data_IF_325299083289
#
_entry.id   IF_325299083289
#
_cell.length_a   1.000
_cell.length_b   1.000
_cell.length_c   1.000
_cell.angle_alpha   90.00
_cell.angle_beta   90.00
_cell.angle_gamma   90.00
#
_symmetry.space_group_name_H-M   'P 1'
#
loop_
_entity.id
_entity.type
_entity.pdbx_description
1 polymer ?
#
# COMPACT_ATOMS: atom_id res chain seq x y z
N UNK A 1 -0.87 -18.98 -4.57
CA UNK A 1 -0.67 -20.02 -3.08
C UNK A 1 -2.09 -20.63 -2.64
N UNK A 2 -2.17 -21.85 -2.64
CA UNK A 2 -2.97 -22.62 -2.08
C UNK A 2 -3.82 -22.10 -0.75
N UNK A 3 -5.12 -21.99 -0.99
CA UNK A 3 -5.80 -21.86 0.39
C UNK A 3 -6.47 -22.56 0.77
N UNK A 4 -6.79 -22.60 2.53
CA UNK A 4 -7.38 -21.57 3.21
C UNK A 4 -6.80 -20.60 3.79
N UNK A 5 -5.07 -21.03 4.30
CA UNK A 5 -4.29 -20.34 5.21
C UNK A 5 -3.16 -19.65 4.71
N UNK A 6 -2.99 -18.10 5.00
CA UNK A 6 -2.21 -17.49 4.36
C UNK A 6 -0.64 -17.85 4.74
N UNK A 7 0.07 -17.69 3.85
CA UNK A 7 1.64 -18.46 3.87
C UNK A 7 2.36 -17.47 4.98
N UNK A 8 2.92 -18.36 6.05
CA UNK A 8 4.06 -17.69 6.93
C UNK A 8 5.34 -16.44 6.15
N UNK A 9 6.07 -16.00 6.75
CA UNK A 9 6.97 -15.22 6.36
C UNK A 9 8.12 -15.82 5.58
N UNK A 10 8.20 -17.18 6.42
CA UNK A 10 9.65 -17.59 5.73
C UNK A 10 9.07 -18.82 4.80
N UNK A 11 7.56 -19.44 4.48
CA UNK A 11 6.77 -20.06 3.58
C UNK A 11 6.91 -19.24 2.58
N UNK A 12 6.94 -18.02 2.32
CA UNK A 12 6.76 -17.28 1.14
C UNK A 12 7.93 -17.25 0.17
N UNK A 13 9.07 -17.71 0.41
CA UNK A 13 10.40 -17.70 0.02
C UNK A 13 10.21 -19.25 -0.98
N UNK A 14 9.77 -19.92 -0.10
CA UNK A 14 9.57 -21.51 -0.92
C UNK A 14 8.52 -20.91 -2.36
N UNK A 15 7.71 -20.84 -2.41
CA UNK A 15 6.96 -20.43 -3.50
C UNK A 15 7.30 -19.29 -4.51
N UNK A 16 8.38 -18.04 -3.71
CA UNK A 16 9.09 -17.32 -4.77
C UNK A 16 9.84 -17.41 -5.19
N UNK A 17 10.81 -18.71 -5.02
CA UNK A 17 12.45 -19.44 -5.52
C UNK A 17 11.62 -19.63 -6.85
N UNK A 18 11.02 -20.57 -7.34
CA UNK A 18 10.71 -20.73 -8.94
C UNK A 18 10.76 -19.48 -9.77
N UNK A 19 9.67 -18.73 -9.39
CA UNK A 19 9.32 -17.72 -10.27
C UNK A 19 10.38 -16.59 -10.17
N UNK A 20 11.01 -16.42 -9.53
CA UNK A 20 12.84 -16.17 -8.89
C UNK A 20 13.98 -16.25 -9.83
N UNK A 21 14.00 -17.80 -9.56
CA UNK A 21 15.02 -18.60 -10.40
C UNK A 21 14.62 -18.65 -12.22
N UNK A 22 13.31 -17.74 -12.85
CA UNK A 22 13.07 -17.92 -14.22
C UNK A 22 12.98 -16.87 -14.39
N UNK A 23 12.54 -15.16 -13.52
CA UNK A 23 13.39 -14.05 -13.76
C UNK A 23 14.71 -14.34 -13.85
N UNK A 24 15.79 -14.79 -13.16
CA UNK A 24 16.92 -14.41 -13.45
C UNK A 24 17.63 -15.16 -14.85
N UNK A 25 16.62 -16.66 -15.30
CA UNK A 25 17.21 -16.76 -16.67
C UNK A 25 16.82 -15.30 -17.43
N UNK A 26 15.37 -15.43 -17.34
CA UNK A 26 15.08 -14.53 -18.57
C UNK A 26 15.95 -13.21 -18.54
N UNK A 27 16.20 -12.48 -17.46
CA UNK A 27 16.87 -11.69 -17.27
C UNK A 27 18.36 -11.16 -18.20
N UNK A 28 18.76 -12.72 -18.34
CA UNK A 28 19.71 -12.75 -18.79
C UNK A 28 19.41 -12.89 -20.63
N UNK A 29 18.44 -13.10 -20.50
CA UNK A 29 17.98 -13.75 -22.12
C UNK A 29 18.00 -14.99 -22.62
N UNK A 30 16.25 -15.91 -23.13
CA UNK A 30 16.20 -16.92 -23.34
C UNK A 30 16.07 -16.84 -24.75
N UNK A 31 16.44 -17.95 -25.71
CA UNK A 31 15.80 -17.73 -27.09
C UNK A 31 14.66 -18.89 -27.15
N UNK A 32 13.69 -18.23 -27.61
CA UNK A 32 12.73 -19.00 -28.12
C UNK A 32 12.20 -19.07 -29.04
N UNK A 33 11.08 -19.82 -29.50
CA UNK A 33 10.53 -19.82 -30.62
C UNK A 33 8.96 -19.86 -30.40
N UNK A 34 8.91 -18.47 -31.20
CA UNK A 34 7.47 -17.58 -31.12
C UNK A 34 6.79 -17.99 -32.62
N UNK A 35 5.58 -17.69 -32.27
CA UNK A 35 4.34 -18.12 -33.38
C UNK A 35 5.16 -17.11 -34.71
N UNK A 36 5.58 -16.21 -34.87
CA UNK A 36 6.17 -15.55 -36.15
C UNK A 36 7.41 -15.51 -36.77
N UNK A 37 8.67 -15.83 -35.08
CA UNK A 37 10.16 -15.98 -35.20
C UNK A 37 10.24 -17.31 -33.89
N UNK A 38 10.79 -18.38 -35.52
CA UNK A 38 12.21 -18.91 -34.78
C UNK A 38 13.06 -18.43 -33.90
N UNK A 39 13.60 -18.89 -32.99
CA UNK A 39 14.89 -18.23 -32.38
C UNK A 39 14.84 -16.72 -31.83
N UNK A 40 13.30 -16.05 -31.13
CA UNK A 40 13.50 -15.39 -30.65
C UNK A 40 14.37 -14.80 -29.27
N UNK A 41 15.21 -13.70 -28.97
CA UNK A 41 15.93 -13.61 -27.92
C UNK A 41 14.48 -12.42 -26.99
N UNK A 42 13.81 -13.32 -25.72
CA UNK A 42 13.39 -13.05 -25.04
C UNK A 42 14.10 -12.42 -23.80
N UNK A 43 13.88 -11.36 -22.90
CA UNK A 43 13.74 -10.68 -21.79
C UNK A 43 12.75 -10.71 -20.84
N UNK A 44 13.18 -11.06 -19.31
CA UNK A 44 11.60 -9.91 -18.84
C UNK A 44 12.45 -9.60 -17.29
N UNK A 45 11.59 -8.56 -16.86
CA UNK A 45 12.35 -8.41 -15.30
C UNK A 45 11.07 -7.94 -14.34
N UNK A 46 10.75 -8.47 -13.23
CA UNK A 46 10.31 -7.55 -12.66
C UNK A 46 10.36 -6.43 -12.10
N UNK A 47 9.25 -5.55 -12.80
CA UNK A 47 9.05 -4.21 -12.32
C UNK A 47 8.64 -3.89 -10.86
N UNK A 48 7.28 -4.26 -10.48
CA UNK A 48 6.73 -3.82 -9.54
C UNK A 48 6.07 -5.17 -8.37
N UNK A 49 6.13 -4.84 -7.36
CA UNK A 49 4.97 -5.42 -6.31
C UNK A 49 4.19 -4.60 -6.00
N UNK A 50 2.66 -4.97 -6.50
CA UNK A 50 1.27 -4.37 -6.45
C UNK A 50 0.36 -5.16 -5.81
N UNK A 51 0.53 -5.08 -4.32
CA UNK A 51 -0.84 -6.16 -3.76
C UNK A 51 -1.16 -4.84 -2.37
N UNK A 52 -1.78 -5.93 -1.55
CA UNK A 52 -2.11 -5.36 -0.02
C UNK A 52 -1.20 -5.21 0.79
N UNK A 53 -1.18 -4.31 1.66
CA UNK A 53 -0.11 -4.03 2.85
C UNK A 53 1.03 -5.74 3.28
N UNK A 54 -0.30 -6.40 3.91
CA UNK A 54 0.47 -7.82 4.28
C UNK A 54 1.22 -8.20 3.37
N UNK A 55 1.11 -8.91 1.94
CA UNK A 55 1.35 -9.76 1.10
C UNK A 55 2.54 -8.91 0.66
N UNK A 56 2.17 -7.70 0.41
CA UNK A 56 3.57 -6.63 0.04
C UNK A 56 4.82 -6.23 0.81
N UNK A 57 4.31 -6.55 2.45
CA UNK A 57 5.55 -6.52 3.36
C UNK A 57 6.22 -8.13 3.42
N UNK A 58 5.40 -9.02 2.97
CA UNK A 58 5.62 -10.50 3.05
C UNK A 58 6.54 -10.73 2.15
N UNK A 59 6.00 -10.84 0.66
CA UNK A 59 6.37 -10.39 -0.32
C UNK A 59 8.32 -10.09 -0.51
N UNK A 60 8.06 -8.68 0.01
CA UNK A 60 8.99 -7.72 -0.19
C UNK A 60 10.42 -7.96 0.70
N UNK A 61 10.13 -8.42 1.51
CA UNK A 61 11.02 -8.86 3.06
C UNK A 61 11.02 -7.60 3.84
N UNK A 62 10.00 -7.08 4.31
CA UNK A 62 9.84 -5.58 5.49
C UNK A 62 8.79 -6.52 6.19
N UNK A 63 8.79 -5.67 7.47
CA UNK A 63 8.23 -6.13 8.78
C UNK A 63 6.86 -5.39 8.47
N UNK A 64 5.97 -5.84 9.17
CA UNK A 64 4.42 -5.37 9.40
C UNK A 64 3.69 -4.26 9.66
N UNK A 65 3.24 -3.59 9.25
CA UNK A 65 1.97 -2.55 9.32
C UNK A 65 2.13 -2.15 10.94
N UNK A 66 2.52 -3.16 11.99
CA UNK A 66 2.14 -3.02 13.07
C UNK A 66 3.97 -2.95 13.73
N UNK A 67 4.75 -2.98 13.39
CA UNK A 67 6.25 -2.85 13.49
C UNK A 67 6.60 -1.91 14.04
N UNK A 68 7.96 -1.84 14.59
CA UNK A 68 8.81 -0.41 15.23
C UNK A 68 9.39 0.31 13.80
N UNK A 69 9.07 -0.51 12.32
CA UNK A 69 9.89 -0.30 11.55
C UNK A 69 8.05 -0.64 10.27
N UNK A 70 7.65 0.44 10.98
CA UNK A 70 5.93 0.14 10.36
C UNK A 70 6.51 0.48 8.46
N UNK A 71 6.86 1.52 8.66
CA UNK A 71 7.38 2.18 6.88
C UNK A 71 8.20 1.65 6.22
N UNK A 72 7.89 1.08 5.42
CA UNK A 72 9.29 0.16 4.43
C UNK A 72 9.88 1.24 3.05
N UNK A 73 8.80 2.80 3.17
CA UNK A 73 9.84 3.73 2.65
C UNK A 73 11.26 4.69 3.19
N UNK A 74 11.32 3.92 4.63
CA UNK A 74 11.82 4.95 5.36
C UNK A 74 12.38 4.05 6.74
N UNK A 75 13.62 4.53 7.59
CA UNK A 75 14.09 4.14 8.30
C UNK A 75 13.66 4.37 9.94
N UNK A 76 12.85 5.41 10.21
CA UNK A 76 12.29 5.56 11.10
C UNK A 76 12.00 4.80 11.81
N UNK A 77 11.65 4.42 13.10
CA UNK A 77 11.43 3.28 14.24
C UNK A 77 10.12 4.63 14.79
N UNK A 78 9.19 3.91 15.47
CA UNK A 78 7.78 4.14 15.58
C UNK A 78 7.80 3.44 16.74
N UNK A 79 7.18 4.29 17.97
CA UNK A 79 7.04 3.81 19.27
C UNK A 79 5.48 2.99 19.36
N UNK A 80 5.34 2.13 20.16
CA UNK A 80 3.95 1.55 20.37
C UNK A 80 3.17 2.92 21.31
N UNK A 81 2.15 2.85 21.68
CA UNK A 81 1.01 3.00 22.33
C UNK A 81 0.76 2.85 23.19
N UNK A 82 1.33 3.03 24.55
CA UNK A 82 1.77 2.38 25.73
C UNK A 82 0.58 1.53 26.23
N UNK A 83 0.39 0.32 26.83
CA UNK A 83 -0.43 -0.31 26.97
C UNK A 83 -1.22 -1.56 25.85
N UNK A 84 -0.51 -0.77 24.72
CA UNK A 84 -1.46 -1.58 23.35
C UNK A 84 -0.31 -2.36 22.13
N UNK A 85 -0.57 -2.99 21.29
CA UNK A 85 0.16 -3.09 20.02
C UNK A 85 -0.18 -1.61 19.09
N UNK A 86 -0.80 -0.85 18.88
CA UNK A 86 -0.82 -0.17 18.15
C UNK A 86 0.23 1.16 17.90
N UNK A 87 0.71 1.40 16.78
CA UNK A 87 1.69 2.00 16.53
C UNK A 87 1.85 3.24 16.72
N UNK A 88 2.51 4.43 17.28
CA UNK A 88 2.00 5.94 17.52
C UNK A 88 2.63 6.47 16.13
N UNK A 89 1.89 7.16 15.00
CA UNK A 89 2.05 8.06 14.13
C UNK A 89 2.59 9.15 14.58
N UNK A 90 2.06 9.76 15.10
CA UNK A 90 1.95 11.13 15.77
C UNK A 90 3.82 11.42 15.37
N UNK A 91 3.57 13.31 15.40
CA UNK A 91 5.25 13.85 15.06
C UNK A 91 5.89 13.56 13.65
N UNK A 92 5.11 13.10 12.53
CA UNK A 92 5.75 12.85 11.49
C UNK A 92 6.41 14.44 11.43
N UNK A 93 7.76 14.80 10.59
CA UNK A 93 8.29 15.92 10.13
C UNK A 93 8.65 15.50 9.16
N UNK A 94 8.64 16.22 8.37
CA UNK A 94 9.09 15.56 7.04
C UNK A 94 10.64 16.05 6.71
N UNK A 95 10.82 17.14 7.41
CA UNK A 95 12.83 17.51 7.39
C UNK A 95 13.41 16.50 8.11
N UNK A 96 12.57 15.81 9.03
CA UNK A 96 13.41 14.27 9.25
C UNK A 96 13.02 13.50 8.98
N UNK A 97 13.22 13.30 7.61
CA UNK A 97 12.74 11.81 7.00
C UNK A 97 13.75 11.79 6.12
N UNK A 98 14.17 10.34 7.12
CA UNK A 98 15.62 9.61 6.37
C UNK A 98 15.02 8.31 5.87
N UNK A 99 15.03 8.79 3.97
CA UNK A 99 14.79 7.26 2.81
C UNK A 99 15.81 5.86 3.32
N UNK A 100 14.55 4.93 3.05
CA UNK A 100 15.34 3.49 3.24
C UNK A 100 16.36 3.98 1.60
N UNK A 101 17.61 3.17 1.50
CA UNK A 101 18.24 3.18 0.70
C UNK A 101 18.53 1.57 -0.31
N UNK A 102 18.64 1.65 -1.30
CA UNK A 102 18.94 0.15 -1.89
C UNK A 102 19.58 -0.90 -1.48
N UNK A 103 20.85 -0.11 -1.14
CA UNK A 103 22.43 -0.56 -0.27
C UNK A 103 22.05 -1.00 0.98
N UNK A 104 21.26 -0.19 1.81
CA UNK A 104 20.66 -0.32 3.15
C UNK A 104 20.23 -1.78 4.00
N UNK A 105 18.75 -1.54 2.82
CA UNK A 105 17.50 -2.64 2.77
C UNK A 105 18.55 -4.00 2.19
N UNK A 106 19.46 -4.08 1.51
CA UNK A 106 20.18 -5.32 0.87
C UNK A 106 21.36 -5.76 2.09
N UNK A 107 21.47 -4.84 2.74
CA UNK A 107 22.80 -5.03 3.78
C UNK A 107 22.07 -5.90 4.85
N UNK A 108 20.82 -5.37 5.50
CA UNK A 108 20.13 -5.35 6.44
C UNK A 108 19.09 -7.24 6.02
N UNK A 109 18.98 -7.10 4.98
CA UNK A 109 18.32 -8.22 4.37
C UNK A 109 19.37 -9.65 4.45
N UNK A 110 20.47 -9.23 4.07
CA UNK A 110 21.85 -10.59 3.75
C UNK A 110 22.06 -10.54 5.75
N UNK A 111 22.33 -9.60 6.31
CA UNK A 111 22.43 -9.83 7.71
C UNK A 111 21.47 -10.35 8.18
N UNK A 112 20.03 -10.46 8.12
CA UNK A 112 19.22 -11.31 8.61
C UNK A 112 18.86 -12.69 8.29
N UNK A 113 19.54 -12.95 6.65
CA UNK A 113 19.84 -14.27 6.19
C UNK A 113 21.14 -15.41 7.06
N UNK A 114 22.08 -14.21 7.20
CA UNK A 114 23.03 -15.15 7.56
C UNK A 114 23.23 -15.23 8.96
N UNK A 115 22.06 -15.01 9.86
CA UNK A 115 21.77 -14.84 11.35
C UNK A 115 21.18 -16.54 11.68
N UNK A 116 22.35 -16.94 12.28
CA UNK A 116 22.39 -18.45 12.56
C UNK A 116 20.73 -18.57 13.98
N UNK A 117 21.01 -17.95 14.29
CA UNK A 117 19.64 -17.97 15.68
C UNK A 117 18.50 -17.23 15.31
N UNK A 118 17.23 -17.81 15.68
CA UNK A 118 15.94 -16.98 15.49
C UNK A 118 16.03 -15.86 15.91
N UNK A 119 16.40 -15.67 17.54
CA UNK A 119 16.64 -14.46 18.44
C UNK A 119 17.30 -13.47 17.53
N UNK A 120 18.26 -13.78 16.72
CA UNK A 120 19.32 -13.01 16.54
C UNK A 120 18.18 -12.22 14.75
N UNK A 121 17.98 -13.37 14.18
CA UNK A 121 16.57 -12.95 13.14
C UNK A 121 15.92 -11.99 14.07
N UNK A 122 15.07 -11.98 15.01
CA UNK A 122 13.84 -11.45 15.38
C UNK A 122 14.45 -10.24 15.92
N UNK A 123 15.51 -10.06 16.63
CA UNK A 123 16.46 -8.55 16.53
C UNK A 123 16.85 -7.86 15.67
N UNK A 124 17.33 -8.50 14.77
CA UNK A 124 17.40 -7.94 13.37
C UNK A 124 16.73 -6.94 12.72
N UNK A 125 14.86 -7.61 12.74
CA UNK A 125 13.51 -7.67 12.10
C UNK A 125 13.44 -6.16 12.61
N UNK A 126 13.47 -6.12 14.32
CA UNK A 126 12.60 -5.02 15.22
C UNK A 126 13.93 -3.78 14.85
N UNK A 127 15.05 -4.12 14.84
CA UNK A 127 15.87 -3.29 14.74
C UNK A 127 15.78 -2.52 13.43
N UNK A 128 15.89 -2.73 11.60
CA UNK A 128 16.11 -2.65 10.74
C UNK A 128 14.82 -2.70 10.02
N UNK A 129 13.76 -3.78 9.99
CA UNK A 129 12.63 -3.41 9.55
C UNK A 129 11.97 -4.34 8.48
N UNK A 130 13.57 -5.50 8.12
CA UNK A 130 13.57 -6.03 6.84
C UNK A 130 14.34 -7.37 7.36
N UNK A 131 13.81 -8.28 6.19
CA UNK A 131 14.15 -9.75 6.59
C UNK A 131 14.19 -9.96 4.92
N UNK A 132 14.97 -11.57 4.81
CA UNK A 132 15.41 -11.89 3.16
C UNK A 132 13.87 -12.10 2.89
N UNK A 133 13.95 -12.30 1.66
CA UNK A 133 12.81 -11.96 0.44
C UNK A 133 14.03 -13.01 -0.95
N UNK A 134 13.38 -14.47 -1.41
CA UNK A 134 13.66 -14.76 -2.48
C UNK A 134 14.39 -13.53 -3.39
N UNK A 135 13.04 -12.19 -3.65
CA UNK A 135 13.21 -11.08 -4.78
C UNK A 135 14.77 -10.38 -4.26
N UNK A 136 15.43 -10.64 -2.95
CA UNK A 136 16.77 -9.98 -3.17
C UNK A 136 17.75 -10.66 -4.20
N UNK A 137 17.50 -11.78 -4.60
CA UNK A 137 18.76 -12.02 -5.37
C UNK A 137 18.05 -11.75 -6.95
N UNK A 138 17.12 -10.97 -7.18
CA UNK A 138 17.61 -10.07 -8.20
C UNK A 138 18.08 -9.07 -7.89
N UNK A 139 19.48 -8.75 -8.63
CA UNK A 139 19.70 -7.75 -8.64
C UNK A 139 19.31 -6.50 -9.01
N UNK A 140 18.77 -6.48 -10.12
CA UNK A 140 18.03 -5.15 -11.02
C UNK A 140 17.14 -4.70 -9.88
N UNK A 141 16.15 -5.55 -8.89
CA UNK A 141 14.84 -5.62 -8.08
C UNK A 141 15.50 -4.63 -7.14
N UNK A 142 14.32 -3.23 -6.67
CA UNK A 142 14.89 -2.58 -5.62
C UNK A 142 13.46 -2.44 -4.47
N UNK A 143 13.66 -3.62 -3.63
CA UNK A 143 12.57 -3.40 -3.01
C UNK A 143 11.38 -2.19 -2.57
N UNK A 144 12.20 -1.40 -2.27
CA UNK A 144 12.19 0.13 -0.92
C UNK A 144 11.32 0.36 -2.42
N UNK A 145 12.05 0.94 -3.53
CA UNK A 145 11.00 1.49 -4.77
C UNK A 145 10.03 0.92 -5.52
N UNK A 146 10.24 -0.82 -5.64
CA UNK A 146 9.44 -1.57 -6.22
C UNK A 146 8.40 -1.97 -5.53
N UNK A 147 8.05 -1.96 -4.35
CA UNK A 147 6.89 -2.37 -3.38
C UNK A 147 6.32 -1.14 -3.47
N UNK A 148 4.96 -1.10 -4.35
CA UNK A 148 3.82 -0.06 -4.58
C UNK A 148 2.32 0.04 -4.01
N UNK A 149 2.36 0.81 -3.29
CA UNK A 149 1.33 1.35 -2.77
C UNK A 149 -0.10 0.84 -3.30
N UNK A 150 -0.95 -0.41 -3.31
CA UNK A 150 -1.78 -0.54 -4.26
C UNK A 150 -3.27 0.37 -3.50
N UNK A 151 -3.48 0.95 -4.54
CA UNK A 151 -4.29 2.23 -4.45
C UNK A 151 -6.38 1.51 -4.04
N UNK A 152 -6.50 0.62 -4.72
CA UNK A 152 -7.45 -0.05 -3.99
C UNK A 152 -7.90 -0.66 -2.65
N UNK A 153 -7.04 -1.33 -2.08
CA UNK A 153 -6.93 -2.09 -1.03
C UNK A 153 -6.82 -0.83 0.14
N UNK A 154 -5.39 -0.90 -0.12
CA UNK A 154 -4.63 0.65 1.13
C UNK A 154 -5.65 1.82 0.97
N UNK A 155 -5.75 2.65 0.11
CA UNK A 155 -6.04 3.76 -0.03
C UNK A 155 -7.99 4.24 -0.27
N UNK A 156 -8.80 3.25 -0.99
CA UNK A 156 -10.17 3.42 -1.21
C UNK A 156 -10.48 2.73 0.20
N UNK A 157 -10.20 1.55 -0.36
CA UNK A 157 -10.66 0.51 1.18
C UNK A 157 -10.42 0.65 2.53
N UNK A 158 -8.88 1.55 2.74
CA UNK A 158 -8.27 1.49 3.95
C UNK A 158 -8.72 2.68 4.33
N UNK A 159 -7.79 3.55 3.88
CA UNK A 159 -7.06 5.06 4.40
C UNK A 159 -8.89 6.14 4.16
N UNK A 160 -9.47 5.78 2.91
CA UNK A 160 -10.49 6.96 2.58
C UNK A 160 -11.70 6.65 3.85
N UNK A 161 -12.06 5.17 3.58
CA UNK A 161 -12.99 4.70 4.13
C UNK A 161 -12.99 5.12 6.19
N UNK A 162 -11.82 4.63 6.00
CA UNK A 162 -11.11 5.16 8.04
C UNK A 162 -11.78 6.47 8.15
N UNK A 163 -11.04 7.35 7.39
CA UNK A 163 -11.41 8.76 7.66
C UNK A 163 -12.69 9.10 7.55
N UNK A 164 -13.61 8.24 6.75
CA UNK A 164 -15.23 8.87 7.30
C UNK A 164 -15.74 7.86 8.53
N UNK A 165 -15.17 6.74 8.91
CA UNK A 165 -15.38 6.59 10.34
C UNK A 165 -15.13 7.44 11.45
N UNK A 166 -13.51 8.13 11.34
CA UNK A 166 -13.42 8.70 12.62
C UNK A 166 -14.12 9.59 12.30
N UNK A 167 -14.84 10.52 11.08
CA UNK A 167 -15.19 11.54 11.01
C UNK A 167 -16.59 11.45 11.32
N UNK A 168 -17.42 10.55 11.42
CA UNK A 168 -18.31 10.05 11.64
C UNK A 168 -18.49 9.55 13.42
N UNK A 169 -17.29 8.89 13.74
CA UNK A 169 -17.56 8.61 15.20
C UNK A 169 -17.31 9.58 16.20
N UNK A 170 -16.58 11.22 15.84
CA UNK A 170 -16.43 11.84 16.42
C UNK A 170 -17.48 13.20 16.39
N UNK A 171 -18.38 12.77 15.45
CA UNK A 171 -19.52 13.70 15.61
C UNK A 171 -19.03 14.97 14.56
N UNK A 172 -17.93 14.93 13.94
CA UNK A 172 -17.94 15.83 13.21
C UNK A 172 -18.30 16.36 12.00
N UNK A 173 -19.63 15.12 10.87
CA UNK A 173 -20.62 15.04 10.53
C UNK A 173 -21.67 14.47 10.71
N UNK A 174 -23.02 15.15 11.15
CA UNK A 174 -24.46 14.74 11.40
C UNK A 174 -25.08 13.95 10.80
N UNK A 175 -26.45 13.51 11.30
CA UNK A 175 -27.35 13.06 9.95
C UNK A 175 -27.92 13.94 8.94
N UNK A 176 -27.78 15.09 9.28
CA UNK A 176 -28.04 16.36 8.53
C UNK A 176 -27.21 16.10 7.20
N UNK A 177 -25.98 16.42 7.80
CA UNK A 177 -24.86 16.72 6.70
C UNK A 177 -24.77 15.05 5.51
N UNK A 178 -25.17 14.17 6.31
CA UNK A 178 -25.14 12.69 4.93
C UNK A 178 -26.49 12.90 4.23
N UNK A 179 -27.51 13.61 4.85
CA UNK A 179 -29.05 13.83 3.80
C UNK A 179 -28.41 15.04 3.01
N UNK A 180 -28.20 15.77 3.17
CA UNK A 180 -27.49 17.07 2.33
C UNK A 180 -26.74 16.57 1.29
N UNK A 181 -25.85 16.18 1.88
CA UNK A 181 -24.45 15.34 0.64
C UNK A 181 -25.00 14.45 -0.19
N UNK A 182 -26.09 13.33 0.12
CA UNK A 182 -26.72 12.91 -0.88
C UNK A 182 -27.70 14.08 -2.20
N UNK A 183 -28.40 14.44 -1.46
CA UNK A 183 -28.89 15.48 -2.34
C UNK A 183 -28.42 15.65 -3.63
N UNK A 184 -27.05 16.87 -2.79
CA UNK A 184 -25.89 17.34 -3.80
C UNK A 184 -25.35 16.13 -4.69
N UNK A 185 -24.73 14.78 -4.18
CA UNK A 185 -24.61 14.26 -5.11
C UNK A 185 -25.33 13.56 -6.03
N UNK A 186 -26.81 13.34 -5.41
CA UNK A 186 -27.75 13.11 -6.85
C UNK A 186 -27.52 13.95 -8.21
N UNK A 187 -27.35 15.54 -7.82
CA UNK A 187 -26.97 16.13 -8.70
C UNK A 187 -26.15 16.50 -9.54
N UNK A 188 -25.16 15.77 -9.27
CA UNK A 188 -23.66 16.08 -9.75
C UNK A 188 -23.53 15.04 -10.83
N UNK A 189 -23.20 15.46 -12.28
CA UNK A 189 -22.70 14.81 -13.72
C UNK A 189 -21.44 13.73 -13.34
N UNK A 190 -20.86 12.74 -13.41
CA UNK A 190 -20.12 12.37 -12.88
C UNK A 190 -19.26 12.04 -14.67
N UNK A 191 -17.98 12.42 -14.36
CA UNK A 191 -17.40 12.22 -16.05
C UNK A 191 -17.60 10.17 -16.25
N UNK A 192 -17.23 9.90 -17.31
CA UNK A 192 -17.07 8.48 -17.77
C UNK A 192 -15.60 7.62 -16.90
N UNK A 193 -16.16 6.74 -16.66
CA UNK A 193 -15.25 5.68 -15.77
C UNK A 193 -15.72 5.59 -14.28
N UNK A 194 -16.38 6.66 -13.80
CA UNK A 194 -16.90 7.09 -12.05
C UNK A 194 -18.38 6.22 -11.74
N UNK A 195 -18.46 5.41 -10.81
CA UNK A 195 -19.47 5.27 -10.25
C UNK A 195 -20.47 5.93 -9.72
N UNK A 196 -21.69 6.07 -9.65
CA UNK A 196 -22.50 7.04 -8.91
C UNK A 196 -23.04 6.19 -7.45
N UNK A 197 -23.26 7.24 -6.81
CA UNK A 197 -23.11 6.87 -5.63
C UNK A 197 -25.04 7.32 -4.99
N UNK A 198 -25.64 6.25 -5.58
CA UNK A 198 -27.10 6.41 -5.28
C UNK A 198 -27.81 6.81 -3.97
N UNK A 199 -27.49 5.91 -2.79
CA UNK A 199 -28.09 6.12 -1.85
C UNK A 199 -27.06 5.98 -0.25
N UNK A 200 -25.61 5.54 -0.75
CA UNK A 200 -24.71 5.20 -0.30
C UNK A 200 -24.47 6.31 0.91
N UNK A 201 -24.02 7.61 0.14
CA UNK A 201 -24.06 8.55 1.28
C UNK A 201 -24.67 8.62 2.74
N UNK A 202 -25.77 8.78 2.22
CA UNK A 202 -27.07 9.37 2.80
C UNK A 202 -27.19 8.03 3.84
N UNK A 203 -26.57 7.08 3.72
CA UNK A 203 -26.97 6.33 4.25
C UNK A 203 -25.06 5.69 5.18
N UNK A 204 -24.45 6.41 4.62
CA UNK A 204 -23.15 6.43 5.79
C UNK A 204 -22.36 5.61 5.05
N UNK A 205 -22.38 5.13 3.96
CA UNK A 205 -21.31 4.57 2.96
C UNK A 205 -21.27 2.82 3.09
N UNK A 206 -22.00 2.15 3.66
CA UNK A 206 -22.30 0.85 3.31
C UNK A 206 -22.21 -0.13 2.62
N UNK A 207 -20.88 -1.21 2.85
CA UNK A 207 -19.97 -1.92 2.02
C UNK A 207 -20.30 -1.55 0.79
N UNK A 208 -19.48 -0.39 0.84
CA UNK A 208 -19.32 0.54 -0.37
C UNK A 208 -17.93 -0.38 -1.22
N UNK A 209 -17.96 -0.67 -2.61
CA UNK A 209 -16.77 -0.80 -3.33
C UNK A 209 -15.78 -0.01 -3.53
N UNK A 210 -14.43 -0.95 -4.09
CA UNK A 210 -13.13 0.53 -4.03
C UNK A 210 -13.50 1.12 -5.46
N UNK A 211 -14.53 0.59 -6.36
CA UNK A 211 -14.73 1.73 -7.60
C UNK A 211 -15.87 2.94 -6.85
N UNK A 212 -16.31 2.53 -5.91
CA UNK A 212 -17.67 3.36 -5.59
C UNK A 212 -16.51 4.73 -4.09
N UNK A 213 -15.68 3.89 -3.58
CA UNK A 213 -14.90 4.51 -2.93
C UNK A 213 -13.75 5.55 -3.62
N UNK A 214 -13.34 4.97 -4.89
CA UNK A 214 -12.45 5.77 -5.76
C UNK A 214 -13.61 7.16 -6.28
N UNK A 215 -14.71 6.57 -6.87
CA UNK A 215 -15.87 8.01 -7.15
C UNK A 215 -15.84 9.11 -5.70
N UNK A 216 -16.45 8.53 -4.04
CA UNK A 216 -16.18 9.04 -3.37
C UNK A 216 -15.58 9.93 -3.54
N UNK A 217 -13.65 9.66 -3.39
CA UNK A 217 -12.63 10.18 -2.69
C UNK A 217 -11.88 11.13 -3.85
N UNK A 218 -12.10 11.16 -5.22
CA UNK A 218 -11.86 11.49 -6.29
C UNK A 218 -12.62 12.54 -6.84
N UNK A 219 -14.03 12.28 -6.92
CA UNK A 219 -15.33 13.16 -7.39
C UNK A 219 -16.13 13.58 -6.26
N UNK A 220 -16.87 13.41 -5.26
CA UNK A 220 -17.70 13.53 -4.51
C UNK A 220 -17.40 14.75 -3.47
N UNK A 221 -16.39 13.72 -2.96
CA UNK A 221 -15.73 14.87 -1.27
C UNK A 221 -15.07 16.17 -1.62
N UNK A 222 -14.37 16.05 -2.58
CA UNK A 222 -13.77 17.60 -2.66
C UNK A 222 -14.75 18.73 -3.04
N UNK A 223 -15.87 18.68 -3.36
CA UNK A 223 -16.80 19.01 -3.54
C UNK A 223 -18.04 18.95 -2.30
N UNK A 224 -18.19 18.21 -2.00
CA UNK A 224 -19.52 17.61 -0.54
C UNK A 224 -19.02 17.68 0.78
N UNK A 225 -17.47 18.16 1.07
CA UNK A 225 -17.07 18.19 2.20
C UNK A 225 -16.55 19.31 2.53
N UNK A 226 -16.79 20.66 1.65
CA UNK A 226 -16.13 21.85 1.36
C UNK A 226 -16.77 22.39 2.40
N UNK A 227 -18.17 22.53 2.87
CA UNK A 227 -19.30 23.62 4.12
C UNK A 227 -19.25 22.86 5.03
N UNK A 228 -18.79 21.34 5.15
CA UNK A 228 -19.05 20.77 6.13
C UNK A 228 -17.86 19.95 7.45
N UNK A 229 -16.39 20.33 6.61
CA UNK A 229 -15.56 20.26 7.64
C UNK A 229 -15.09 21.20 7.68
N UNK A 230 -13.74 21.52 8.84
CA UNK A 230 -13.18 22.74 8.54
C UNK A 230 -12.44 22.44 8.02
N UNK A 231 -11.65 23.64 7.40
CA UNK A 231 -10.86 23.99 6.96
C UNK A 231 -9.49 23.41 6.96
N UNK A 232 -9.01 23.19 8.01
CA UNK A 232 -7.98 22.48 8.19
C UNK A 232 -7.92 20.74 8.04
N UNK A 233 -9.01 20.46 7.67
CA UNK A 233 -9.93 18.66 8.07
C UNK A 233 -9.52 18.80 6.59
N UNK A 234 -10.33 19.16 6.04
CA UNK A 234 -10.91 19.45 4.26
C UNK A 234 -9.57 19.74 3.96
N UNK A 235 -8.61 20.89 4.10
CA UNK A 235 -7.18 20.72 3.81
C UNK A 235 -6.65 19.37 3.78
N UNK A 236 -6.25 19.20 4.55
CA UNK A 236 -5.69 17.89 4.52
C UNK A 236 -6.16 16.95 3.99
N UNK A 237 -7.51 16.69 3.74
CA UNK A 237 -8.23 15.45 2.86
C UNK A 237 -7.94 15.71 1.78
N UNK A 238 -8.01 17.42 0.93
CA UNK A 238 -7.72 17.56 -0.36
C UNK A 238 -6.10 16.98 -0.75
N UNK A 239 -5.37 17.33 0.27
CA UNK A 239 -3.78 16.49 -0.19
C UNK A 239 -3.74 15.34 0.18
N UNK A 240 -4.69 14.26 0.48
CA UNK A 240 -4.87 13.16 0.57
C UNK A 240 -5.49 12.66 -0.85
N UNK A 241 -6.50 13.48 -1.86
CA UNK A 241 -7.28 13.11 -2.57
C UNK A 241 -6.38 13.70 -3.96
N UNK A 242 -5.65 14.89 -3.59
CA UNK A 242 -4.56 15.17 -5.33
C UNK A 242 -3.27 14.34 -4.99
N UNK A 243 -2.46 13.48 -3.75
CA UNK A 243 -1.79 12.55 -4.01
C UNK A 243 -2.57 11.32 -5.01
N UNK A 244 -3.62 11.28 -4.82
CA UNK A 244 -4.50 10.29 -5.99
C UNK A 244 -4.55 10.52 -7.39
N UNK A 245 -4.98 11.61 -7.49
CA UNK A 245 -5.00 12.60 -9.14
C UNK A 245 -3.33 12.20 -9.93
N UNK A 246 -2.43 12.32 -8.85
CA UNK A 246 -1.19 12.09 -9.19
C UNK A 246 -0.79 10.58 -9.51
N UNK A 247 -1.07 9.86 -8.71
CA UNK A 247 -1.17 8.70 -8.89
C UNK A 247 -1.87 7.64 -10.58
N UNK A 248 -2.83 8.22 -10.58
CA UNK A 248 -3.85 7.92 -11.61
C UNK A 248 -4.01 8.51 -13.02
N UNK A 249 -3.11 9.83 -12.98
CA UNK A 249 -2.77 10.67 -14.19
C UNK A 249 -1.27 9.73 -14.88
N UNK A 250 -0.97 9.11 -13.93
CA UNK A 250 0.27 8.52 -14.51
C UNK A 250 0.38 6.85 -15.01
N UNK A 251 -0.69 6.36 -15.40
CA UNK A 251 -1.12 5.27 -15.94
C UNK A 251 -1.48 5.39 -16.93
#
# INVERSE_FOLDING_TARGET
MPGPKEASTDEINNYLRPLVDELMLLYKGITIDTYNCSGALVRAALLMVACDIPAARKTCGFTSHNSTCACYKCNRQFAHVDGTTAVNYFGLKFSEWVGRTKEENRRHANLWKNAKTLTERKRLEIENGVRWSELHRLVYFEPVRATIIDPMHNLFLGTAKRMMDIWIANNLLDDKDFVEMQEEANRMVLPVGYTTLKIKIGKKFPFMKADEWKSWCLIYSPVLLKTRLRDDLLGNWIHFVDAFFIQNKNK
#
